data_IF_101463309050
#
_entry.id   IF_101463309050
#
_cell.length_a   1.000
_cell.length_b   1.000
_cell.length_c   1.000
_cell.angle_alpha   90.00
_cell.angle_beta   90.00
_cell.angle_gamma   90.00
#
_symmetry.space_group_name_H-M   'P 1'
#
loop_
_entity.id
_entity.type
_entity.pdbx_description
1 polymer ?
#
# COMPACT_ATOMS: atom_id res chain seq x y z
N UNK A 1 5.44 -20.11 -24.54
CA UNK A 1 5.06 -18.81 -24.18
C UNK A 1 5.48 -17.73 -25.21
N UNK A 2 4.87 -17.18 -25.72
CA UNK A 2 5.08 -16.18 -26.67
C UNK A 2 5.01 -14.97 -26.22
N UNK A 3 6.34 -14.78 -26.24
CA UNK A 3 6.55 -13.15 -26.15
C UNK A 3 5.84 -12.07 -26.87
N UNK A 4 5.12 -10.80 -26.72
CA UNK A 4 4.69 -10.17 -27.72
C UNK A 4 4.36 -8.65 -27.22
N UNK A 5 4.27 -7.97 -28.29
CA UNK A 5 3.83 -6.63 -28.10
C UNK A 5 2.32 -6.77 -27.43
N UNK A 6 2.14 -5.44 -26.09
CA UNK A 6 1.02 -5.51 -25.39
C UNK A 6 0.11 -5.03 -26.13
N UNK A 7 -0.28 -4.89 -27.15
CA UNK A 7 -1.15 -5.13 -28.11
C UNK A 7 -1.59 -7.04 -28.44
N UNK A 8 -0.69 -7.00 -28.78
CA UNK A 8 -0.49 -8.76 -29.31
C UNK A 8 -1.09 -9.44 -27.62
N UNK A 9 -0.71 -8.99 -26.48
CA UNK A 9 -1.45 -9.80 -25.39
C UNK A 9 -2.73 -9.26 -25.05
N UNK A 10 -2.95 -8.29 -25.56
CA UNK A 10 -4.37 -7.75 -25.03
C UNK A 10 -5.40 -8.54 -25.80
N UNK A 11 -4.92 -8.27 -27.31
CA UNK A 11 -6.11 -9.09 -28.10
C UNK A 11 -5.80 -10.63 -28.25
N UNK A 12 -5.06 -11.47 -27.52
CA UNK A 12 -4.76 -13.03 -27.09
C UNK A 12 -4.00 -13.78 -28.12
N UNK A 13 -2.94 -13.01 -28.87
CA UNK A 13 -2.44 -13.28 -29.80
C UNK A 13 -0.37 -14.02 -29.35
N UNK A 14 -0.65 -13.85 -27.98
CA UNK A 14 0.36 -13.47 -27.29
C UNK A 14 0.48 -13.53 -25.66
N UNK A 15 1.27 -14.82 -25.36
CA UNK A 15 1.15 -15.01 -23.54
C UNK A 15 1.13 -13.81 -23.00
N UNK A 16 2.88 -12.91 -23.38
CA UNK A 16 2.98 -12.14 -22.10
C UNK A 16 4.13 -10.96 -22.89
N UNK A 17 4.35 -10.12 -22.32
CA UNK A 17 5.09 -8.91 -22.53
C UNK A 17 6.45 -9.30 -22.43
N UNK A 18 7.40 -8.80 -23.08
CA UNK A 18 9.18 -9.07 -22.71
C UNK A 18 8.97 -8.80 -21.43
N UNK A 19 8.48 -7.63 -20.60
CA UNK A 19 8.41 -7.38 -19.22
C UNK A 19 7.76 -7.99 -18.67
N UNK A 20 6.84 -9.21 -18.84
CA UNK A 20 6.46 -10.25 -18.26
C UNK A 20 4.83 -9.80 -17.78
N UNK A 21 4.81 -8.77 -18.03
CA UNK A 21 2.92 -8.30 -18.46
C UNK A 21 2.21 -9.41 -18.92
N UNK A 22 0.62 -9.91 -18.20
CA UNK A 22 -0.20 -10.65 -18.83
C UNK A 22 -1.37 -9.79 -19.19
N UNK A 23 -2.01 -10.42 -19.83
CA UNK A 23 -3.36 -9.63 -20.33
C UNK A 23 -4.65 -8.97 -19.19
N UNK A 24 -4.45 -9.63 -18.01
CA UNK A 24 -4.79 -8.94 -16.56
C UNK A 24 -4.39 -7.90 -16.08
N UNK A 25 -2.89 -7.84 -16.29
CA UNK A 25 -1.66 -6.33 -15.88
C UNK A 25 -2.61 -5.13 -16.75
N UNK A 26 -3.31 -5.56 -18.32
CA UNK A 26 -3.10 -4.48 -19.03
C UNK A 26 -4.94 -3.73 -19.20
N UNK A 27 -4.88 -2.96 -19.58
CA UNK A 27 -5.85 -2.32 -20.09
C UNK A 27 -6.13 -1.05 -21.02
N UNK A 28 -7.07 -0.99 -21.29
CA UNK A 28 -7.18 -0.02 -22.67
C UNK A 28 -7.46 1.49 -22.61
N UNK A 29 -7.09 2.45 -22.50
CA UNK A 29 -7.41 4.18 -22.14
C UNK A 29 -8.29 4.63 -23.01
N UNK A 30 -9.03 5.41 -22.91
CA UNK A 30 -10.16 6.08 -23.76
C UNK A 30 -9.63 6.62 -24.71
N UNK A 31 -8.39 6.92 -25.08
CA UNK A 31 -7.22 7.72 -26.24
C UNK A 31 -6.82 6.14 -26.86
N UNK A 32 -7.44 4.74 -26.88
CA UNK A 32 -7.27 3.69 -27.46
C UNK A 32 -5.95 3.07 -27.42
N UNK A 33 -5.04 3.51 -26.36
CA UNK A 33 -3.83 3.00 -26.18
C UNK A 33 -3.52 1.83 -24.94
N UNK A 34 -3.16 0.55 -25.31
CA UNK A 34 -2.84 -0.57 -24.16
C UNK A 34 -1.21 -0.10 -23.59
N UNK A 35 -1.96 0.14 -21.93
CA UNK A 35 -1.10 0.40 -20.87
C UNK A 35 -1.50 -0.53 -20.10
N UNK A 36 -0.40 -0.47 -18.68
CA UNK A 36 -0.25 -1.56 -17.63
C UNK A 36 -1.14 -0.61 -16.44
N UNK A 37 -1.74 -1.31 -15.83
CA UNK A 37 -3.02 -0.96 -14.41
C UNK A 37 -2.25 -0.29 -13.69
N UNK A 38 -1.12 -0.50 -13.49
CA UNK A 38 -0.29 -0.42 -12.51
C UNK A 38 0.09 1.34 -12.80
N UNK A 39 0.98 1.38 -14.22
CA UNK A 39 1.41 2.81 -14.42
C UNK A 39 0.50 3.85 -14.49
N UNK A 40 -1.20 3.25 -15.16
CA UNK A 40 -2.06 4.19 -15.62
C UNK A 40 -2.74 4.09 -13.65
N UNK A 41 -2.57 3.66 -12.91
CA UNK A 41 -3.07 4.34 -11.34
C UNK A 41 -1.69 4.86 -10.93
N UNK A 42 -0.28 4.82 -11.19
CA UNK A 42 0.66 5.54 -10.39
C UNK A 42 -0.13 6.76 -11.56
N UNK A 43 -0.15 7.44 -12.58
CA UNK A 43 -0.57 9.00 -13.18
C UNK A 43 -1.61 9.69 -12.22
N UNK A 44 -2.32 8.44 -12.47
CA UNK A 44 -3.58 9.55 -11.67
C UNK A 44 -3.14 9.91 -10.35
N UNK A 45 -2.48 9.09 -9.51
CA UNK A 45 -1.76 9.25 -8.46
C UNK A 45 -1.27 10.62 -8.23
N UNK A 46 -0.15 10.41 -9.30
CA UNK A 46 0.79 11.57 -9.52
C UNK A 46 -0.01 13.33 -9.78
N UNK A 47 -1.20 13.04 -10.53
CA UNK A 47 -1.97 14.07 -10.87
C UNK A 47 -2.54 14.90 -9.31
N UNK A 48 -3.09 13.80 -8.84
CA UNK A 48 -4.06 14.13 -7.50
C UNK A 48 -2.69 14.98 -6.70
N UNK A 49 -1.75 14.26 -6.22
CA UNK A 49 -1.18 14.88 -5.66
C UNK A 49 -0.45 16.60 -6.21
N UNK A 50 -0.08 16.68 -7.47
CA UNK A 50 0.16 18.00 -8.00
C UNK A 50 -1.13 18.94 -7.93
N UNK A 51 -2.55 18.52 -7.92
CA UNK A 51 -3.66 19.50 -7.86
C UNK A 51 -3.57 19.33 -5.86
N UNK A 52 -3.29 18.89 -5.29
CA UNK A 52 -2.95 19.19 -3.85
C UNK A 52 -2.24 19.92 -3.39
N UNK A 53 -0.58 20.04 -4.09
CA UNK A 53 0.15 20.88 -3.80
C UNK A 53 -0.14 22.18 -4.67
N UNK A 54 -1.39 22.47 -5.04
CA UNK A 54 -1.97 23.59 -5.46
C UNK A 54 -1.16 23.71 -7.21
N UNK A 55 -0.55 22.78 -8.06
CA UNK A 55 -0.25 23.06 -9.21
C UNK A 55 -1.46 22.26 -9.85
N UNK A 56 -2.47 23.66 -10.84
CA UNK A 56 -3.39 22.78 -11.87
C UNK A 56 -3.66 24.16 -13.09
N UNK A 57 -3.13 22.91 -13.74
CA UNK A 57 -2.80 23.31 -15.34
C UNK A 57 -4.40 23.55 -16.14
N UNK A 58 -4.44 24.73 -16.81
CA UNK A 58 -5.51 24.62 -17.61
C UNK A 58 -5.20 24.78 -19.10
N UNK A 59 -5.88 23.92 -20.22
CA UNK A 59 -5.48 23.76 -21.14
C UNK A 59 -5.17 24.75 -21.68
N UNK A 60 -3.96 24.60 -22.87
CA UNK A 60 -3.63 25.87 -23.57
C UNK A 60 -3.17 26.86 -23.01
N UNK A 61 -3.10 26.67 -21.61
CA UNK A 61 -2.26 27.98 -20.89
C UNK A 61 -1.00 27.33 -20.50
N UNK A 62 -0.03 27.81 -20.72
CA UNK A 62 1.32 27.12 -20.03
C UNK A 62 1.79 28.40 -18.85
N UNK A 63 1.72 28.12 -17.80
CA UNK A 63 1.89 29.30 -16.72
C UNK A 63 3.50 28.69 -16.16
N UNK A 64 4.27 29.02 -15.89
CA UNK A 64 5.05 28.81 -15.04
C UNK A 64 5.31 28.83 -13.98
N UNK A 65 5.19 27.82 -13.00
CA UNK A 65 3.88 27.53 -11.43
C UNK A 65 5.20 28.50 -10.60
N UNK A 66 4.98 29.80 -10.05
CA UNK A 66 5.47 30.56 -9.52
C UNK A 66 6.05 29.71 -8.03
N UNK A 67 7.62 29.80 -7.82
CA UNK A 67 8.00 28.65 -6.91
C UNK A 67 7.75 29.87 -5.59
N UNK A 68 7.25 31.07 -5.36
CA UNK A 68 6.73 31.87 -4.40
C UNK A 68 5.43 31.37 -3.47
N UNK A 69 4.41 30.57 -3.46
CA UNK A 69 3.17 30.06 -3.28
C UNK A 69 3.09 28.79 -3.08
N UNK A 70 4.03 27.48 -3.03
CA UNK A 70 3.72 26.80 -2.19
C UNK A 70 3.37 26.61 -0.80
N UNK A 71 2.36 27.14 -0.37
CA UNK A 71 1.99 26.96 1.14
C UNK A 71 2.16 25.58 1.73
N UNK A 72 3.36 25.42 2.19
CA UNK A 72 4.20 23.76 2.91
C UNK A 72 2.45 23.38 2.83
N UNK A 73 2.47 22.43 2.16
CA UNK A 73 1.00 21.44 2.49
C UNK A 73 0.76 21.05 4.21
N UNK A 74 -0.43 22.25 4.66
CA UNK A 74 -0.53 21.88 6.14
C UNK A 74 -0.68 20.55 6.59
N UNK A 75 0.22 20.38 7.73
CA UNK A 75 0.29 19.24 8.11
C UNK A 75 -0.84 18.86 8.90
N UNK A 76 -1.50 17.73 8.45
CA UNK A 76 -2.88 17.24 8.74
C UNK A 76 -3.21 17.58 9.77
N UNK A 77 -4.02 18.70 10.16
CA UNK A 77 -4.60 19.10 11.68
C UNK A 77 -5.34 17.97 12.38
N UNK A 78 -4.63 17.22 13.10
CA UNK A 78 -5.22 16.21 13.69
C UNK A 78 -4.19 14.86 14.59
N UNK A 79 -3.02 14.83 13.47
CA UNK A 79 -2.02 13.82 13.91
C UNK A 79 -1.56 14.53 14.90
N UNK A 80 -1.97 14.44 16.31
CA UNK A 80 -1.12 14.89 17.35
C UNK A 80 -0.24 13.85 17.17
N UNK A 81 1.65 14.21 17.79
CA UNK A 81 2.55 13.55 17.69
C UNK A 81 2.40 13.01 18.95
N UNK A 82 2.49 11.51 19.17
CA UNK A 82 2.88 10.89 20.30
C UNK A 82 3.85 10.84 20.58
N UNK A 83 3.50 11.87 22.45
CA UNK A 83 4.59 11.75 23.26
C UNK A 83 5.75 10.97 23.58
N UNK A 84 6.67 11.37 23.56
CA UNK A 84 8.12 10.43 24.11
C UNK A 84 7.55 9.65 25.31
N UNK A 85 7.05 10.16 26.44
CA UNK A 85 6.89 9.61 27.33
C UNK A 85 5.35 7.96 27.23
N UNK A 86 4.85 8.53 25.76
CA UNK A 86 3.47 7.79 25.33
C UNK A 86 4.42 6.44 24.55
N UNK A 87 5.67 6.45 23.59
CA UNK A 87 6.31 6.14 23.29
C UNK A 87 6.88 4.61 23.38
N UNK A 88 7.78 5.45 25.63
CA UNK A 88 7.96 4.78 26.30
C UNK A 88 7.30 3.87 26.80
N UNK A 89 5.99 4.17 27.17
CA UNK A 89 5.12 3.64 27.91
C UNK A 89 5.06 2.20 27.00
N UNK A 90 4.47 2.43 25.84
CA UNK A 90 4.27 1.47 24.54
C UNK A 90 5.32 -0.01 24.85
N UNK A 91 6.50 0.85 24.80
CA UNK A 91 7.90 0.10 24.46
C UNK A 91 8.13 -0.79 25.82
N UNK A 92 7.80 -0.61 27.03
CA UNK A 92 7.92 -1.14 27.92
C UNK A 92 7.08 -2.23 28.14
N UNK A 93 5.75 -1.77 27.63
CA UNK A 93 4.55 -2.90 27.96
C UNK A 93 4.30 -3.71 26.54
N UNK A 94 5.08 -3.77 25.84
CA UNK A 94 5.29 -4.46 24.72
C UNK A 94 6.96 -5.60 25.01
N UNK A 95 7.85 -4.93 26.25
CA UNK A 95 9.12 -5.76 26.56
C UNK A 95 8.37 -6.56 27.62
N UNK A 96 7.41 -6.17 28.21
CA UNK A 96 6.92 -6.70 29.53
C UNK A 96 6.07 -7.95 28.48
N UNK A 97 5.15 -7.67 27.81
CA UNK A 97 4.81 -8.90 27.23
C UNK A 97 5.19 -10.08 26.45
N UNK A 98 6.18 -9.48 25.76
CA UNK A 98 7.28 -10.15 24.87
C UNK A 98 7.96 -11.13 26.28
N UNK A 99 8.36 -10.67 27.24
CA UNK A 99 9.53 -11.78 28.39
C UNK A 99 7.95 -12.37 28.99
N UNK A 100 6.75 -12.06 29.33
CA UNK A 100 5.74 -12.49 30.08
C UNK A 100 5.17 -13.77 29.07
N UNK A 101 5.28 -13.62 28.11
CA UNK A 101 4.93 -14.89 27.00
C UNK A 101 5.87 -15.60 26.58
N UNK A 102 7.12 -15.21 27.05
CA UNK A 102 8.55 -16.23 26.79
C UNK A 102 8.91 -17.10 28.41
N UNK A 103 8.09 -16.44 29.43
CA UNK A 103 8.11 -17.01 30.56
C UNK A 103 7.01 -18.17 30.76
N UNK A 104 6.11 -18.07 29.85
CA UNK A 104 5.06 -19.01 29.55
C UNK A 104 5.00 -19.87 28.80
N UNK A 105 6.08 -21.16 28.88
CA UNK A 105 6.39 -22.22 27.99
C UNK A 105 5.15 -23.11 29.08
N UNK A 106 4.02 -23.40 27.77
CA UNK A 106 3.41 -24.50 28.37
C UNK A 106 4.23 -25.48 28.85
N UNK A 107 4.13 -25.97 30.07
CA UNK A 107 4.22 -27.17 30.64
C UNK A 107 3.21 -28.39 30.17
N UNK A 108 3.33 -29.36 29.33
CA UNK A 108 3.14 -30.69 29.00
C UNK A 108 3.15 -31.02 30.27
N UNK A 109 2.13 -31.68 31.25
CA UNK A 109 2.23 -32.35 32.26
C UNK A 109 1.07 -32.05 33.12
N UNK A 110 -0.01 -32.66 32.96
CA UNK A 110 -1.05 -32.90 34.03
C UNK A 110 -2.25 -33.66 33.03
N UNK A 111 -2.70 -35.12 33.19
CA UNK A 111 -3.33 -35.90 33.06
C UNK A 111 -4.37 -35.58 34.54
N UNK A 112 -5.62 -34.80 34.49
CA UNK A 112 -5.91 -34.78 35.53
C UNK A 112 -7.46 -35.96 35.47
N UNK A 113 -7.05 -37.20 36.40
CA UNK A 113 -7.23 -38.19 36.38
C UNK A 113 -9.12 -37.71 37.08
N UNK A 114 -9.95 -37.37 36.14
CA UNK A 114 -11.34 -37.03 36.87
C UNK A 114 -11.78 -39.02 36.24
N UNK A 115 -11.78 -39.73 37.35
CA UNK A 115 -12.23 -40.60 38.16
C UNK A 115 -13.63 -40.27 38.58
N UNK A 116 -14.72 -40.36 37.40
CA UNK A 116 -16.51 -40.55 37.45
C UNK A 116 -16.89 -42.05 37.97
N UNK A 117 -16.98 -41.93 38.89
CA UNK A 117 -17.72 -42.74 40.12
C UNK A 117 -19.49 -43.38 39.10
N UNK A 118 -19.18 -44.88 38.50
CA UNK A 118 -20.50 -45.36 38.41
C UNK A 118 -21.31 -45.68 39.49
N UNK A 119 -22.46 -45.17 39.64
CA UNK A 119 -23.60 -45.58 40.15
C UNK A 119 -24.93 -44.82 39.27
#
# INVERSE_FOLDING_TARGET
MTVGTKAQVYHGTADRTAGGLKKDDLMKTAAGRIVSKKAHAAGLKAIQRLRAAGFVAKKGEFKLFSKRGSKKAASPKGRKMMTRANHKKRHNAAVKAWTTRRSKKPTMGGRRSTRRRFF
#
